data_IF_488305267029
#
_entry.id   IF_488305267029
#
_cell.length_a   1.000
_cell.length_b   1.000
_cell.length_c   1.000
_cell.angle_alpha   90.00
_cell.angle_beta   90.00
_cell.angle_gamma   90.00
#
_symmetry.space_group_name_H-M   'P 1'
#
loop_
_entity.id
_entity.type
_entity.pdbx_description
1 polymer ?
#
# COMPACT_ATOMS: atom_id res chain seq x y z
N UNK A 1 0.55 9.17 -0.51
CA UNK A 1 1.03 9.11 -2.00
C UNK A 1 0.12 10.79 -2.68
N UNK A 2 0.83 11.00 -3.40
CA UNK A 2 0.50 11.72 -4.57
C UNK A 2 -0.43 11.39 -5.65
N UNK A 3 -1.09 11.95 -6.48
CA UNK A 3 -1.99 11.47 -7.98
C UNK A 3 -1.54 12.90 -8.31
N UNK A 4 -0.51 13.32 -10.08
CA UNK A 4 -0.04 14.04 -10.61
C UNK A 4 -1.47 13.58 -11.75
N UNK A 5 -1.35 14.65 -12.33
CA UNK A 5 -1.97 14.34 -13.97
C UNK A 5 -1.39 14.32 -14.94
N UNK A 6 -1.38 14.19 -15.98
CA UNK A 6 -0.82 14.12 -17.15
C UNK A 6 -2.17 13.99 -18.28
N UNK A 7 -1.72 14.60 -19.36
CA UNK A 7 -1.00 15.79 -19.55
C UNK A 7 -1.09 16.91 -18.41
N UNK A 8 -0.24 17.77 -18.33
CA UNK A 8 -0.05 19.46 -17.47
C UNK A 8 -0.64 20.37 -18.24
N UNK A 9 -1.54 20.62 -18.90
CA UNK A 9 -1.35 22.36 -19.77
C UNK A 9 -2.51 23.15 -18.80
N UNK A 10 -1.84 24.50 -19.34
CA UNK A 10 -2.53 25.22 -19.01
C UNK A 10 -3.29 26.59 -19.82
N UNK A 11 -4.40 25.67 -20.14
CA UNK A 11 -5.06 26.05 -21.21
C UNK A 11 -6.81 25.57 -20.75
N UNK A 12 -7.57 26.64 -20.91
CA UNK A 12 -9.28 26.37 -20.56
C UNK A 12 -9.60 24.51 -21.04
N UNK A 13 -9.00 24.46 -22.06
CA UNK A 13 -9.84 23.54 -22.77
C UNK A 13 -9.70 22.05 -22.55
N UNK A 14 -8.22 22.12 -21.54
CA UNK A 14 -7.61 20.88 -20.63
C UNK A 14 -8.70 20.87 -19.36
N UNK A 15 -9.10 21.40 -18.76
CA UNK A 15 -9.43 21.56 -17.68
C UNK A 15 -10.63 20.97 -17.45
N UNK A 16 -11.71 20.91 -18.40
CA UNK A 16 -12.65 19.88 -18.19
C UNK A 16 -12.93 18.51 -18.58
N UNK A 17 -11.03 18.44 -18.87
CA UNK A 17 -11.00 17.00 -20.06
C UNK A 17 -10.44 16.12 -18.59
N UNK A 18 -11.27 14.96 -19.11
CA UNK A 18 -10.20 13.69 -18.27
C UNK A 18 -8.68 13.57 -18.28
N UNK A 19 -7.98 13.57 -17.30
CA UNK A 19 -6.52 13.46 -17.30
C UNK A 19 -6.12 12.33 -17.35
N UNK A 20 -5.03 11.37 -17.93
CA UNK A 20 -4.16 10.67 -17.09
C UNK A 20 -3.39 10.65 -15.70
N UNK A 21 -3.87 9.37 -14.85
CA UNK A 21 -3.22 9.54 -13.44
C UNK A 21 -1.90 8.61 -13.17
N UNK A 22 -0.79 9.62 -12.67
CA UNK A 22 0.16 9.11 -12.54
C UNK A 22 0.67 9.14 -11.29
N UNK A 23 0.96 8.27 -9.89
CA UNK A 23 0.73 7.94 -9.07
C UNK A 23 2.45 8.02 -8.72
N UNK A 24 2.47 8.76 -7.46
CA UNK A 24 3.97 9.57 -6.75
C UNK A 24 3.74 8.82 -5.24
N UNK A 25 4.48 7.71 -4.59
CA UNK A 25 4.26 7.37 -3.17
C UNK A 25 6.03 7.14 -2.58
N UNK A 26 6.62 8.03 -1.93
CA UNK A 26 7.57 8.68 -1.39
C UNK A 26 7.77 7.64 -0.11
N UNK A 27 8.73 7.09 -0.09
CA UNK A 27 9.69 6.68 1.08
C UNK A 27 10.66 7.33 1.47
N UNK A 28 10.85 8.38 2.51
CA UNK A 28 12.04 8.80 3.12
C UNK A 28 12.72 8.27 3.73
N UNK A 29 13.86 7.74 3.22
CA UNK A 29 15.06 7.15 4.69
C UNK A 29 15.60 7.68 5.05
N UNK A 30 15.72 7.92 6.73
CA UNK A 30 15.39 8.73 7.83
C UNK A 30 17.32 8.64 8.08
N UNK A 31 17.33 7.15 7.56
CA UNK A 31 19.54 6.62 7.89
C UNK A 31 20.23 7.61 6.46
N UNK A 32 19.37 7.07 5.53
CA UNK A 32 20.58 7.94 4.19
C UNK A 32 20.26 9.76 3.69
N UNK A 33 19.04 9.90 4.97
CA UNK A 33 18.43 11.28 4.88
C UNK A 33 17.99 11.39 3.11
N UNK A 34 17.63 10.67 2.55
CA UNK A 34 17.28 10.35 0.85
C UNK A 34 15.57 10.48 1.03
N UNK A 35 15.24 11.10 0.20
CA UNK A 35 13.88 10.73 -0.95
C UNK A 35 14.07 9.36 -1.68
N UNK A 36 13.22 8.89 -1.52
CA UNK A 36 12.50 7.66 -2.59
C UNK A 36 11.66 7.72 -3.15
N UNK A 37 11.08 8.37 -4.17
CA UNK A 37 9.56 8.16 -4.77
C UNK A 37 9.40 6.83 -6.44
N UNK A 38 8.02 6.55 -5.71
CA UNK A 38 8.07 5.12 -6.48
C UNK A 38 6.71 5.80 -7.27
N UNK A 39 7.09 5.61 -8.90
CA UNK A 39 6.43 5.81 -9.79
C UNK A 39 5.43 5.41 -11.07
N UNK A 40 4.27 5.26 -11.14
CA UNK A 40 3.30 4.60 -11.83
C UNK A 40 2.46 5.05 -12.19
N UNK A 41 1.73 4.27 -13.58
CA UNK A 41 0.92 5.00 -14.04
C UNK A 41 -0.73 4.24 -13.37
N UNK A 42 -1.93 4.81 -14.18
CA UNK A 42 -3.13 3.77 -13.71
C UNK A 42 -3.06 3.21 -14.84
N UNK A 43 -2.55 2.61 -16.20
CA UNK A 43 -2.16 1.10 -16.84
C UNK A 43 -1.44 0.43 -15.90
N UNK A 44 -0.54 0.74 -15.14
CA UNK A 44 0.25 -0.70 -14.42
C UNK A 44 -0.13 -0.89 -13.48
N UNK A 45 -0.77 0.01 -12.56
CA UNK A 45 -1.33 -0.56 -10.78
C UNK A 45 -2.39 0.38 -10.54
N UNK A 46 -3.26 0.04 -9.97
CA UNK A 46 -4.23 1.27 -9.45
C UNK A 46 -4.17 1.78 -8.32
N UNK A 47 -4.13 2.24 -7.04
CA UNK A 47 -4.02 2.69 -5.38
C UNK A 47 -4.64 1.91 -4.77
N UNK A 48 -3.92 2.04 -3.63
CA UNK A 48 -4.47 1.18 -2.60
C UNK A 48 -3.19 0.24 -1.97
N UNK A 49 -3.69 -0.47 -0.62
CA UNK A 49 -2.92 -1.20 -0.13
C UNK A 49 -1.47 -2.08 -0.95
N UNK A 50 -1.83 -2.59 -1.76
CA UNK A 50 -0.90 -3.86 -2.44
C UNK A 50 -0.54 -2.94 -2.99
N UNK A 51 -0.59 -1.75 -3.55
CA UNK A 51 0.89 -0.58 -4.09
C UNK A 51 1.51 -0.43 -3.50
N UNK A 52 1.05 -0.02 -2.18
CA UNK A 52 1.84 0.43 -1.34
C UNK A 52 2.61 -0.15 -0.40
N UNK A 53 2.44 -1.39 -0.58
CA UNK A 53 2.87 -2.79 0.45
C UNK A 53 4.03 -3.19 -1.09
N UNK A 54 4.12 -2.90 -2.32
CA UNK A 54 4.71 -3.62 -3.41
C UNK A 54 6.28 -2.24 -3.62
N UNK A 55 5.49 -1.49 -3.23
CA UNK A 55 6.89 -0.23 -2.98
C UNK A 55 7.76 -0.46 -1.82
N UNK A 56 6.94 -0.68 -0.67
CA UNK A 56 8.19 -0.83 0.43
C UNK A 56 8.96 -2.00 0.08
N UNK A 57 8.38 -3.02 -0.61
CA UNK A 57 9.01 -4.21 -1.01
C UNK A 57 10.20 -4.36 -1.95
N UNK A 58 9.56 -3.22 -2.40
CA UNK A 58 10.84 -2.67 -3.40
C UNK A 58 11.81 -2.01 -2.90
N UNK A 59 11.31 -0.85 -2.20
CA UNK A 59 12.71 -0.36 -1.19
C UNK A 59 13.51 -1.40 -0.43
N UNK A 60 12.88 -2.34 -0.01
CA UNK A 60 13.38 -3.35 1.02
C UNK A 60 14.48 -4.21 0.34
N UNK A 61 14.06 -4.66 -1.11
CA UNK A 61 15.21 -5.13 -2.23
C UNK A 61 16.30 -4.74 -2.53
N UNK A 62 16.24 -3.11 -2.60
CA UNK A 62 17.03 -2.16 -3.17
C UNK A 62 17.80 -1.60 -2.24
N UNK A 63 17.42 -1.86 -1.24
CA UNK A 63 18.55 -1.76 0.33
C UNK A 63 18.71 -2.73 1.17
N UNK A 64 18.33 -4.22 0.58
CA UNK A 64 18.70 -5.34 1.16
C UNK A 64 20.25 -5.75 1.73
N UNK A 65 21.43 -4.95 0.90
CA UNK A 65 22.67 -4.95 1.07
C UNK A 65 23.40 -4.59 2.46
N UNK A 66 22.02 -3.70 2.95
CA UNK A 66 22.65 -2.72 4.11
C UNK A 66 22.41 -3.76 5.43
N UNK A 67 21.97 -4.75 5.66
CA UNK A 67 22.13 -5.86 6.35
C UNK A 67 21.53 -5.62 7.71
N UNK A 68 20.40 -4.52 7.68
CA UNK A 68 19.79 -4.09 8.49
C UNK A 68 19.37 -4.98 9.42
N UNK A 69 18.57 -5.24 10.41
CA UNK A 69 17.64 -6.30 11.11
C UNK A 69 16.78 -5.78 11.91
N UNK A 70 16.81 -4.42 12.53
CA UNK A 70 15.38 -3.68 12.69
C UNK A 70 14.71 -2.88 11.84
N UNK A 71 13.34 -2.69 11.88
CA UNK A 71 12.78 -1.74 11.15
C UNK A 71 12.08 -0.89 11.58
N UNK A 72 11.98 0.82 11.57
CA UNK A 72 11.20 1.52 12.35
C UNK A 72 10.63 2.29 10.72
N UNK A 73 9.30 2.50 10.64
CA UNK A 73 8.00 2.63 9.65
C UNK A 73 7.81 3.71 10.74
N UNK A 74 7.58 4.80 10.09
CA UNK A 74 6.56 6.34 10.60
C UNK A 74 5.85 6.06 8.87
N UNK A 75 4.64 6.18 9.43
CA UNK A 75 3.66 6.88 8.32
C UNK A 75 2.23 7.04 8.82
N UNK A 76 1.24 7.70 7.90
CA UNK A 76 -0.02 8.50 8.43
C UNK A 76 -1.02 7.42 8.73
N UNK A 77 -1.90 8.49 9.20
CA UNK A 77 -3.37 7.27 9.43
C UNK A 77 -4.09 7.09 8.36
N UNK A 78 -3.94 6.88 7.16
CA UNK A 78 -4.52 6.74 6.23
C UNK A 78 -4.95 5.09 5.62
N UNK A 79 -6.22 4.96 6.42
CA UNK A 79 -6.56 3.45 6.81
C UNK A 79 -6.39 2.34 5.31
N UNK A 80 -7.12 3.41 4.02
CA UNK A 80 -7.10 2.75 2.89
C UNK A 80 -5.77 2.13 2.14
N UNK A 81 -4.56 3.01 2.95
CA UNK A 81 -3.05 2.94 2.01
C UNK A 81 -2.14 2.36 3.47
N UNK A 82 -2.08 3.07 4.10
CA UNK A 82 -1.10 3.08 5.16
C UNK A 82 -1.45 2.06 6.66
N UNK A 83 -2.65 2.64 6.98
CA UNK A 83 -3.21 1.87 8.24
C UNK A 83 -4.08 0.81 7.95
N UNK A 84 -3.87 -0.09 7.43
CA UNK A 84 -4.65 -1.22 7.42
C UNK A 84 -4.04 -2.74 8.14
N UNK A 85 -4.79 -3.88 7.77
CA UNK A 85 -4.07 -5.25 8.47
C UNK A 85 -2.93 -5.94 7.33
N UNK A 86 -3.05 -5.35 5.87
CA UNK A 86 -2.13 -5.97 5.26
C UNK A 86 -1.04 -5.60 5.28
N UNK A 87 -0.69 -4.28 5.41
CA UNK A 87 0.91 -3.94 5.80
C UNK A 87 1.59 -4.28 6.76
N UNK A 88 0.13 -4.82 7.78
CA UNK A 88 1.22 -5.55 9.18
C UNK A 88 1.05 -7.21 9.00
N UNK A 89 0.81 -7.95 7.61
CA UNK A 89 0.83 -8.78 7.24
C UNK A 89 2.35 -8.56 6.18
N UNK A 90 2.33 -7.60 5.59
CA UNK A 90 3.48 -8.04 4.65
C UNK A 90 4.56 -7.65 5.58
N UNK A 91 4.79 -7.25 6.66
CA UNK A 91 5.76 -6.70 7.88
C UNK A 91 5.99 -8.09 8.28
N UNK A 92 5.05 -9.00 8.94
CA UNK A 92 4.63 -10.50 9.57
C UNK A 92 5.92 -11.26 8.40
N UNK A 93 5.24 -11.16 7.24
CA UNK A 93 6.03 -11.73 6.20
C UNK A 93 7.51 -11.38 5.86
N UNK A 94 8.01 -10.30 5.73
CA UNK A 94 9.26 -10.16 6.17
C UNK A 94 10.36 -11.07 7.48
N UNK A 95 9.55 -10.57 8.42
CA UNK A 95 10.12 -11.58 9.62
C UNK A 95 10.16 -12.90 8.98
N UNK A 96 9.23 -13.68 8.59
CA UNK A 96 9.00 -15.19 8.48
C UNK A 96 10.40 -15.49 7.59
N UNK A 97 10.33 -14.52 6.89
CA UNK A 97 11.58 -14.88 5.77
C UNK A 97 13.24 -14.58 6.05
N UNK A 98 12.82 -13.86 7.23
CA UNK A 98 14.68 -13.95 8.30
C UNK A 98 15.34 -12.89 7.96
N UNK A 99 14.65 -11.84 7.05
CA UNK A 99 15.13 -10.62 6.73
C UNK A 99 15.49 -9.49 7.77
N UNK A 100 14.53 -9.83 8.58
CA UNK A 100 14.32 -8.92 9.78
C UNK A 100 13.72 -9.40 11.29
N UNK A 101 14.74 -9.08 12.27
CA UNK A 101 14.45 -9.80 13.46
C UNK A 101 13.29 -8.96 14.14
N UNK A 102 13.25 -7.73 14.16
CA UNK A 102 12.00 -7.05 14.59
C UNK A 102 11.35 -5.92 13.58
N UNK A 103 10.01 -5.33 13.60
CA UNK A 103 9.56 -4.67 12.90
C UNK A 103 8.58 -3.66 13.66
N UNK A 104 8.56 -2.14 13.70
CA UNK A 104 8.07 -1.29 14.62
C UNK A 104 7.39 -0.62 13.08
N UNK A 105 5.85 -0.38 14.04
CA UNK A 105 5.02 0.78 12.83
C UNK A 105 4.57 1.88 13.74
N UNK A 106 5.17 2.96 13.32
CA UNK A 106 4.37 4.25 13.97
C UNK A 106 3.26 5.33 12.88
N UNK A 107 2.31 5.25 13.53
CA UNK A 107 1.14 5.66 12.97
C UNK A 107 1.18 7.04 13.43
N UNK A 108 1.61 8.29 12.94
CA UNK A 108 1.55 9.40 12.75
C UNK A 108 -0.19 10.47 13.24
N UNK A 109 -0.11 10.87 14.23
CA UNK A 109 -1.55 11.84 14.69
C UNK A 109 -1.40 12.92 13.53
N UNK A 110 -2.83 12.43 12.77
CA UNK A 110 -3.09 13.90 11.89
C UNK A 110 -3.21 15.74 12.76
N UNK A 111 -2.86 16.29 11.55
CA UNK A 111 -2.72 17.91 12.07
C UNK A 111 -1.32 17.95 12.70
N UNK A 112 -0.32 17.08 13.50
CA UNK A 112 0.67 18.10 13.93
C UNK A 112 1.60 17.06 13.63
N UNK A 113 1.87 16.63 12.71
CA UNK A 113 3.73 15.49 12.21
C UNK A 113 3.47 16.26 10.56
N UNK A 114 4.33 17.59 10.22
CA UNK A 114 5.46 17.39 9.19
C UNK A 114 6.62 16.61 8.96
N UNK A 115 5.68 15.62 8.53
CA UNK A 115 6.93 14.76 7.64
C UNK A 115 7.78 14.68 6.78
N UNK A 116 9.30 14.21 6.84
CA UNK A 116 9.74 14.46 5.71
C UNK A 116 9.64 14.32 4.29
N UNK A 117 8.45 13.41 4.03
CA UNK A 117 7.89 13.12 3.09
C UNK A 117 6.99 14.34 2.25
N UNK A 118 6.22 14.88 3.40
CA UNK A 118 5.43 16.34 2.91
C UNK A 118 6.69 17.61 2.52
N UNK A 119 7.49 17.64 2.99
CA UNK A 119 8.71 18.12 2.84
C UNK A 119 9.31 18.03 1.38
N UNK A 120 9.43 16.70 0.77
CA UNK A 120 9.53 16.42 -0.54
C UNK A 120 8.63 16.71 -1.46
N UNK A 121 7.22 16.22 -1.37
CA UNK A 121 6.10 16.41 -1.80
C UNK A 121 5.99 18.19 -2.30
N UNK A 122 5.86 18.75 -1.05
CA UNK A 122 6.30 20.19 -1.19
C UNK A 122 7.03 21.01 -2.20
N UNK A 123 7.98 20.53 -1.88
CA UNK A 123 9.38 20.98 -3.16
C UNK A 123 8.77 20.23 -4.46
N UNK A 124 8.29 19.14 -5.20
CA UNK A 124 8.11 18.65 -6.23
C UNK A 124 6.92 19.44 -6.54
N UNK A 125 5.39 19.89 -5.74
CA UNK A 125 4.72 20.50 -6.31
C UNK A 125 5.22 21.57 -6.29
N UNK A 126 5.79 22.91 -5.82
CA UNK A 126 6.57 24.31 -5.97
C UNK A 126 7.29 23.31 -7.82
N UNK A 127 8.14 22.73 -7.94
CA UNK A 127 8.80 22.42 -9.03
C UNK A 127 7.56 22.14 -10.60
N UNK A 128 6.83 21.31 -9.89
CA UNK A 128 5.71 21.59 -10.97
C UNK A 128 5.25 22.32 -11.31
N UNK A 129 4.62 23.07 -10.32
CA UNK A 129 3.83 23.92 -10.23
C UNK A 129 4.89 25.32 -11.31
N UNK A 130 5.84 25.51 -11.35
CA UNK A 130 6.61 26.61 -12.38
C UNK A 130 6.67 25.88 -14.06
N UNK A 131 6.19 24.72 -14.30
CA UNK A 131 5.90 24.41 -15.75
C UNK A 131 4.30 24.29 -15.79
N UNK A 132 4.36 25.66 -16.95
CA UNK A 132 3.17 25.66 -17.71
C UNK A 132 2.47 24.29 -18.54
N UNK A 133 3.70 23.56 -18.89
CA UNK A 133 3.40 22.70 -19.84
C UNK A 133 4.10 21.21 -19.46
N UNK A 134 3.34 19.93 -19.50
CA UNK A 134 4.32 18.95 -18.80
C UNK A 134 3.25 17.59 -20.28
N UNK A 135 4.30 17.23 -20.88
CA UNK A 135 3.91 16.55 -22.15
C UNK A 135 3.44 15.02 -21.87
N UNK A 136 4.37 14.21 -20.97
CA UNK A 136 4.07 12.98 -20.60
C UNK A 136 4.95 12.69 -18.84
N UNK A 137 4.68 11.07 -19.01
CA UNK A 137 5.17 10.71 -17.22
C UNK A 137 6.74 11.00 -16.82
N UNK A 138 7.53 10.51 -18.51
CA UNK A 138 8.95 10.36 -18.21
C UNK A 138 9.43 12.30 -17.77
N UNK A 139 8.53 13.39 -18.28
CA UNK A 139 9.07 14.72 -17.45
C UNK A 139 8.55 14.55 -16.34
N UNK A 140 7.64 14.42 -15.86
CA UNK A 140 7.49 14.20 -14.50
C UNK A 140 8.78 13.51 -13.58
N UNK A 141 8.91 12.48 -13.93
CA UNK A 141 10.08 11.43 -13.16
C UNK A 141 11.42 12.29 -12.96
N UNK A 142 11.88 13.19 -14.36
CA UNK A 142 12.87 14.01 -14.67
C UNK A 142 12.44 15.37 -13.35
N UNK A 143 11.40 15.88 -13.12
CA UNK A 143 11.04 16.96 -12.72
C UNK A 143 11.24 16.32 -11.02
N UNK A 144 10.65 15.48 -10.65
CA UNK A 144 10.71 14.95 -9.45
C UNK A 144 12.38 14.93 -9.06
N UNK A 145 13.07 14.00 -9.91
CA UNK A 145 14.41 13.66 -9.49
C UNK A 145 14.84 15.04 -8.98
N UNK A 146 15.19 16.14 -9.15
CA UNK A 146 15.92 17.22 -9.18
C UNK A 146 15.07 18.18 -8.92
N UNK A 147 13.88 17.72 -7.72
CA UNK A 147 12.37 18.89 -6.57
C UNK A 147 13.36 19.25 -5.39
N UNK A 148 14.45 18.45 -5.13
CA UNK A 148 15.22 19.24 -3.94
C UNK A 148 16.89 18.97 -4.15
N UNK A 149 17.11 20.13 -3.63
CA UNK A 149 18.77 20.10 -3.89
C UNK A 149 19.56 18.80 -3.77
N UNK A 150 19.43 18.31 -2.71
CA UNK A 150 20.41 16.76 -2.72
C UNK A 150 19.38 15.76 -3.78
N UNK A 151 18.46 16.35 -4.97
CA UNK A 151 17.99 15.14 -5.27
C UNK A 151 16.95 14.44 -4.93
N UNK A 152 15.89 13.81 -5.45
CA UNK A 152 15.02 12.60 -5.15
C UNK A 152 15.61 11.67 -5.69
N UNK A 153 15.50 9.99 -5.20
CA UNK A 153 15.63 9.04 -6.22
C UNK A 153 14.25 8.62 -6.73
N UNK A 154 14.21 8.60 -8.03
CA UNK A 154 13.18 8.17 -8.34
C UNK A 154 13.03 6.50 -9.26
N UNK A 155 12.34 6.02 -8.56
CA UNK A 155 12.26 4.77 -8.79
C UNK A 155 10.53 4.46 -9.64
N UNK A 156 10.91 3.64 -11.08
CA UNK A 156 9.61 3.72 -11.86
C UNK A 156 9.69 2.22 -11.68
N UNK A 157 8.17 2.69 -11.17
CA UNK A 157 7.85 0.58 -11.17
C UNK A 157 7.26 -0.02 -12.53
N UNK A 158 7.80 -1.14 -12.66
CA UNK A 158 7.38 -1.90 -13.00
C UNK A 158 5.94 -2.53 -12.63
N UNK A 159 4.90 -3.02 -13.92
CA UNK A 159 3.86 -3.82 -13.61
C UNK A 159 3.99 -5.05 -13.01
N UNK A 160 4.97 -5.71 -13.06
CA UNK A 160 5.90 -6.92 -12.24
C UNK A 160 5.64 -6.72 -11.01
N UNK A 161 6.15 -5.24 -10.68
CA UNK A 161 6.70 -4.89 -8.71
C UNK A 161 5.69 -4.88 -8.28
N UNK A 162 4.35 -5.01 -8.65
CA UNK A 162 2.81 -5.15 -7.84
C UNK A 162 2.41 -6.65 -7.19
N UNK A 163 2.56 -6.45 -6.12
CA UNK A 163 2.36 -8.24 -5.67
C UNK A 163 0.89 -7.97 -4.89
N UNK A 164 -0.14 -9.19 -5.13
CA UNK A 164 -1.27 -9.29 -4.11
C UNK A 164 -0.82 -9.28 -2.83
N UNK A 165 -0.98 -8.75 -1.83
CA UNK A 165 -0.69 -8.95 -0.08
C UNK A 165 -1.59 -9.19 0.31
N UNK A 166 -3.40 -8.41 0.10
CA UNK A 166 -4.41 -9.03 0.46
C UNK A 166 -4.25 -10.73 0.74
N UNK A 167 -4.23 -11.61 -0.46
CA UNK A 167 -4.10 -13.12 -0.13
C UNK A 167 -3.49 -13.55 0.79
N UNK A 168 -2.72 -12.95 1.68
CA UNK A 168 -2.04 -13.26 2.89
C UNK A 168 -3.37 -13.12 3.90
N UNK A 169 -3.90 -12.60 3.85
CA UNK A 169 -5.25 -13.04 5.21
C UNK A 169 -6.22 -14.26 4.77
N UNK A 170 -5.81 -14.39 4.11
CA UNK A 170 -6.31 -16.57 3.63
C UNK A 170 -5.49 -16.86 4.30
N UNK A 171 -4.05 -17.00 5.04
CA UNK A 171 -3.35 -17.45 5.76
C UNK A 171 -3.54 -17.24 7.10
N UNK A 172 -4.01 -16.73 7.82
CA UNK A 172 -4.45 -15.81 9.47
C UNK A 172 -5.64 -16.44 9.75
N UNK A 173 -5.92 -16.33 10.62
CA UNK A 173 -7.07 -16.08 11.44
C UNK A 173 -7.21 -14.24 11.83
N UNK A 174 -8.02 -13.86 11.58
CA UNK A 174 -8.14 -12.15 11.68
C UNK A 174 -9.10 -12.40 12.97
N UNK A 175 -8.25 -11.65 14.28
CA UNK A 175 -8.64 -11.44 15.70
C UNK A 175 -8.72 -10.00 15.63
N UNK A 176 -9.90 -9.51 16.50
CA UNK A 176 -10.40 -8.80 16.87
C UNK A 176 -9.04 -7.85 18.37
N UNK A 177 -8.66 -7.14 18.21
CA UNK A 177 -7.95 -6.63 19.79
C UNK A 177 -9.19 -6.51 20.77
N UNK A 178 -8.72 -6.77 21.89
CA UNK A 178 -9.74 -6.67 22.76
C UNK A 178 -10.23 -5.30 23.52
N UNK A 179 -9.05 -4.99 23.80
CA UNK A 179 -9.15 -3.64 24.95
C UNK A 179 -9.18 -2.24 23.95
N UNK A 180 -9.11 -2.11 22.15
CA UNK A 180 -8.98 -1.26 21.90
C UNK A 180 -9.34 -1.66 20.58
N UNK A 181 -9.92 -0.74 19.50
CA UNK A 181 -10.06 -0.95 18.27
C UNK A 181 -8.65 -0.52 17.17
N UNK A 182 -8.72 -1.78 15.88
CA UNK A 182 -7.46 -1.46 15.56
C UNK A 182 -6.89 -0.23 15.07
N UNK A 183 -8.25 0.49 14.39
CA UNK A 183 -7.83 2.05 14.40
C UNK A 183 -7.42 3.09 15.43
N UNK A 184 -7.61 2.33 16.43
CA UNK A 184 -6.82 3.61 17.60
C UNK A 184 -5.56 3.13 17.75
N UNK A 185 -5.43 2.06 17.09
CA UNK A 185 -3.90 1.70 17.38
C UNK A 185 -2.81 2.72 17.13
N UNK A 186 -1.30 2.92 17.27
CA UNK A 186 -0.74 4.14 17.61
C UNK A 186 0.66 3.44 17.03
N UNK A 187 0.92 2.28 17.69
CA UNK A 187 2.14 1.79 17.50
C UNK A 187 1.97 0.29 17.17
N UNK A 188 2.67 -0.46 16.42
CA UNK A 188 2.32 -2.06 15.72
C UNK A 188 3.86 -2.31 16.16
N UNK A 189 4.22 -3.25 16.95
CA UNK A 189 5.15 -4.16 17.13
C UNK A 189 5.48 -6.06 16.95
N UNK A 190 6.30 -5.79 15.93
CA UNK A 190 6.07 -7.40 15.36
C UNK A 190 7.61 -7.74 15.66
N UNK A 191 8.03 -9.08 16.29
CA UNK A 191 9.34 -9.70 16.72
C UNK A 191 9.55 -10.83 16.01
N UNK A 192 10.21 -11.35 15.48
CA UNK A 192 10.83 -12.87 15.14
C UNK A 192 10.29 -13.90 16.14
N UNK A 193 10.42 -13.49 17.83
CA UNK A 193 10.57 -14.73 18.48
C UNK A 193 9.02 -14.89 18.47
N UNK A 194 7.97 -13.78 18.11
CA UNK A 194 6.45 -14.21 18.19
C UNK A 194 6.07 -14.18 16.90
N UNK A 195 5.88 -15.37 15.89
CA UNK A 195 5.90 -15.15 14.77
C UNK A 195 4.77 -14.75 14.18
N UNK A 196 3.73 -15.12 14.96
CA UNK A 196 2.01 -15.47 15.02
C UNK A 196 1.19 -14.28 15.43
N UNK A 197 2.16 -13.05 16.32
CA UNK A 197 1.84 -11.98 16.70
C UNK A 197 2.45 -10.57 16.31
N UNK A 198 1.37 -9.38 16.99
CA UNK A 198 1.82 -8.57 16.38
C UNK A 198 1.40 -7.69 17.93
N UNK A 199 2.33 -6.56 18.46
CA UNK A 199 2.10 -6.03 19.95
C UNK A 199 1.31 -4.74 19.35
N UNK A 200 0.12 -4.23 19.89
CA UNK A 200 0.02 -3.29 19.54
C UNK A 200 -0.45 -2.03 20.70
N UNK A 201 -0.46 -0.94 20.69
CA UNK A 201 -0.65 -0.09 21.76
C UNK A 201 -1.03 1.47 20.82
N UNK A 202 -2.17 2.29 21.92
CA UNK A 202 -3.14 3.36 21.21
C UNK A 202 -2.36 4.15 22.18
N UNK A 203 -2.39 5.69 22.08
CA UNK A 203 -2.41 6.65 22.66
C UNK A 203 -2.47 6.56 24.34
N UNK A 204 -3.65 6.07 25.40
CA UNK A 204 -4.10 6.38 25.70
C UNK A 204 -3.49 4.94 27.17
N UNK A 205 -2.36 4.66 26.63
CA UNK A 205 -1.68 3.22 27.30
C UNK A 205 -1.70 2.34 26.86
N UNK A 206 -3.32 1.68 26.72
CA UNK A 206 -3.34 0.73 26.58
C UNK A 206 -2.34 -0.28 25.23
N UNK A 207 -2.24 -1.41 25.22
CA UNK A 207 -1.82 -2.15 24.75
C UNK A 207 -1.83 -3.72 25.09
N UNK A 208 -1.77 -4.63 23.85
CA UNK A 208 -2.07 -6.14 24.09
C UNK A 208 -1.43 -6.60 22.80
N UNK A 209 -0.90 -8.31 22.97
CA UNK A 209 -0.71 -8.98 22.02
C UNK A 209 -2.14 -9.58 21.28
N UNK A 210 -2.06 -9.37 19.90
CA UNK A 210 -2.78 -9.81 18.72
C UNK A 210 -2.44 -11.26 17.89
N UNK A 211 -2.93 -12.63 18.31
CA UNK A 211 -2.68 -13.79 17.69
C UNK A 211 -3.27 -13.92 16.28
N UNK A 212 -2.48 -13.64 15.12
CA UNK A 212 -2.81 -13.85 13.87
C UNK A 212 -2.77 -15.47 13.58
N UNK A 213 -2.38 -16.81 14.07
CA UNK A 213 -2.11 -18.37 14.28
C UNK A 213 -3.69 -18.47 13.27
N UNK A 214 -3.54 -19.64 12.22
CA UNK A 214 -4.72 -19.80 11.47
C UNK A 214 -5.17 -21.31 12.52
N UNK A 215 -6.37 -20.77 12.70
CA UNK A 215 -7.53 -21.49 13.79
C UNK A 215 -7.57 -22.70 12.64
N UNK A 216 -7.17 -23.97 13.33
CA UNK A 216 -7.64 -25.09 13.04
C UNK A 216 -9.35 -25.17 12.96
N UNK A 217 -10.01 -25.83 11.99
CA UNK A 217 -11.64 -25.81 12.06
C UNK A 217 -11.63 -27.44 12.14
N UNK A 218 -11.33 -28.14 13.03
CA UNK A 218 -11.16 -29.79 13.79
C UNK A 218 -12.81 -29.82 13.51
N UNK A 219 -13.08 -31.11 13.52
CA UNK A 219 -14.58 -31.55 13.65
C UNK A 219 -14.86 -31.27 15.48
N UNK A 220 -15.93 -31.14 15.43
CA UNK A 220 -16.28 -30.80 17.52
C UNK A 220 -15.49 -32.02 18.00
N UNK A 221 -15.05 -31.66 19.04
CA UNK A 221 -14.37 -32.74 19.54
C UNK A 221 -15.30 -33.59 20.27
N UNK A 222 -15.93 -35.01 20.08
CA UNK A 222 -16.58 -35.66 20.91
C UNK A 222 -15.02 -36.15 21.81
N UNK A 223 -15.31 -36.42 23.00
CA UNK A 223 -14.36 -36.90 23.79
C UNK A 223 -13.37 -36.27 24.81
N UNK A 224 -13.80 -35.95 26.50
CA UNK A 224 -13.09 -35.24 27.65
C UNK A 224 -11.64 -35.71 27.76
N UNK A 225 -10.71 -36.30 26.33
CA UNK A 225 -8.76 -36.45 26.76
C UNK A 225 -8.16 -35.49 26.25
N UNK A 226 -7.72 -34.64 26.88
CA UNK A 226 -6.77 -33.64 26.15
C UNK A 226 -5.48 -33.90 27.08
N UNK A 227 -4.79 -34.93 25.77
CA UNK A 227 -3.13 -34.69 25.91
C UNK A 227 -2.47 -33.95 25.24
N UNK A 228 -2.26 -32.73 25.61
CA UNK A 228 -1.81 -31.30 25.12
C UNK A 228 -0.70 -32.24 24.07
N UNK A 229 -0.86 -32.43 22.42
CA UNK A 229 -0.25 -32.89 21.73
C UNK A 229 0.45 -31.43 21.02
N UNK A 230 1.60 -31.31 22.09
CA UNK A 230 2.45 -29.92 21.08
C UNK A 230 3.15 -30.85 19.65
N UNK A 231 1.64 -30.37 18.60
CA UNK A 231 1.49 -30.15 17.05
C UNK A 231 2.33 -29.35 16.66
N UNK A 232 2.44 -28.85 15.19
CA UNK A 232 3.38 -28.15 14.61
C UNK A 232 2.68 -26.81 14.42
N UNK A 233 3.58 -25.61 14.73
CA UNK A 233 3.19 -24.50 14.46
C UNK A 233 2.84 -24.32 13.08
N UNK A 234 1.87 -23.20 13.18
CA UNK A 234 1.46 -23.03 11.42
C UNK A 234 2.38 -22.71 10.93
N UNK A 235 2.52 -23.26 9.65
CA UNK A 235 3.27 -22.74 8.49
C UNK A 235 3.47 -21.51 7.94
N UNK A 236 4.78 -20.56 8.48
CA UNK A 236 4.90 -19.43 8.32
C UNK A 236 4.62 -19.19 7.07
N UNK A 237 4.63 -17.42 6.91
CA UNK A 237 4.02 -16.95 5.48
C UNK A 237 5.16 -16.56 4.33
N UNK A 238 6.07 -17.80 4.32
CA UNK A 238 7.09 -18.41 3.68
C UNK A 238 6.72 -19.13 2.41
N UNK A 239 5.87 -19.96 2.56
CA UNK A 239 5.36 -21.47 1.73
C UNK A 239 5.49 -20.72 0.32
N UNK A 240 4.82 -20.00 0.05
CA UNK A 240 4.01 -19.36 -1.50
C UNK A 240 4.82 -18.02 -1.72
N UNK A 241 5.45 -17.60 -3.07
CA UNK A 241 5.76 -16.41 -3.46
C UNK A 241 4.48 -15.75 -3.19
N UNK A 242 4.98 -14.02 -3.29
CA UNK A 242 3.74 -13.25 -3.57
C UNK A 242 3.02 -13.59 -4.46
N UNK A 243 1.73 -13.80 -5.50
CA UNK A 243 1.53 -13.47 -6.49
C UNK A 243 1.87 -12.22 -6.91
N UNK A 244 1.51 -12.07 -8.51
CA UNK A 244 1.48 -10.56 -8.97
C UNK A 244 0.12 -10.00 -9.20
N UNK A 245 -0.69 -8.61 -8.32
CA UNK A 245 -1.41 -8.21 -8.46
C UNK A 245 -2.14 -8.04 -9.66
N UNK A 246 -1.12 -7.61 -11.00
CA UNK A 246 -1.81 -7.29 -12.32
C UNK A 246 -1.00 -8.34 -13.01
N UNK A 247 -1.97 -9.01 -14.17
CA UNK A 247 -1.00 -9.66 -15.39
C UNK A 247 -0.92 -9.38 -16.36
N UNK A 248 -2.24 -8.61 -16.53
CA UNK A 248 -2.56 -7.58 -18.12
C UNK A 248 -2.04 -6.15 -17.79
N UNK A 249 -1.76 -4.54 -18.77
CA UNK A 249 -2.19 -3.85 -18.52
C UNK A 249 -3.43 -3.66 -18.26
N UNK A 250 -3.50 -2.91 -17.29
CA UNK A 250 -5.27 -1.90 -16.94
C UNK A 250 -5.23 -1.35 -18.13
N UNK A 251 -6.69 -1.50 -18.51
CA UNK A 251 -7.79 -0.93 -19.51
C UNK A 251 -8.14 -0.01 -18.99
N UNK A 252 -7.98 1.62 -19.39
CA UNK A 252 -8.83 2.90 -19.50
C UNK A 252 -9.91 3.38 -19.80
N UNK A 253 -10.61 4.10 -18.91
CA UNK A 253 -11.88 4.56 -19.20
C UNK A 253 -12.11 4.93 -20.08
N UNK A 254 -12.94 4.36 -21.67
CA UNK A 254 -12.70 4.70 -22.87
C UNK A 254 -13.20 6.13 -23.12
N UNK A 255 -13.88 7.17 -22.59
CA UNK A 255 -14.34 8.64 -22.10
C UNK A 255 -13.09 9.02 -21.51
N UNK A 256 -12.14 8.20 -20.78
CA UNK A 256 -10.59 9.60 -20.74
C UNK A 256 -9.96 8.81 -21.98
N UNK A 257 -9.98 7.92 -22.56
CA UNK A 257 -9.23 8.08 -23.55
C UNK A 257 -9.59 8.57 -24.80
N UNK A 258 -10.43 9.17 -25.52
CA UNK A 258 -11.36 10.01 -26.00
C UNK A 258 -10.71 11.60 -25.59
N UNK A 259 -10.78 12.04 -24.36
CA UNK A 259 -10.18 13.11 -23.74
C UNK A 259 -8.88 13.36 -24.12
N UNK A 260 -8.37 12.26 -23.52
CA UNK A 260 -6.39 11.99 -23.87
C UNK A 260 -6.35 13.01 -25.26
N UNK A 261 -7.39 12.01 -26.48
CA UNK A 261 -6.82 12.11 -27.31
C UNK A 261 -7.18 13.41 -28.39
N UNK A 262 -8.28 14.50 -27.78
CA UNK A 262 -8.84 15.78 -27.86
C UNK A 262 -8.16 16.33 -27.34
N UNK A 263 -6.83 15.97 -26.46
CA UNK A 263 -5.71 16.63 -25.70
C UNK A 263 -4.26 16.59 -26.58
N UNK A 264 -4.40 16.20 -27.61
CA UNK A 264 -3.32 16.00 -28.53
C UNK A 264 -2.64 17.23 -29.25
N UNK A 265 -3.59 17.99 -29.68
CA UNK A 265 -3.34 18.95 -30.07
C UNK A 265 -2.36 19.97 -29.75
N UNK A 266 -2.73 20.07 -27.98
CA UNK A 266 -1.62 20.84 -27.51
C UNK A 266 -0.63 20.42 -26.96
N UNK A 267 -0.34 19.14 -27.29
CA UNK A 267 0.90 18.20 -26.74
C UNK A 267 1.85 18.80 -27.82
N UNK A 268 3.58 18.69 -27.16
CA UNK A 268 4.21 18.91 -28.19
C UNK A 268 4.71 17.17 -28.60
N UNK A 269 6.23 17.22 -29.36
CA UNK A 269 6.32 16.04 -30.31
C UNK A 269 6.40 14.73 -29.25
N UNK A 270 7.10 14.81 -28.14
CA UNK A 270 7.09 13.85 -27.38
C UNK A 270 5.50 13.28 -26.58
N UNK A 271 5.22 14.45 -26.18
CA UNK A 271 3.50 14.04 -25.56
C UNK A 271 2.81 13.22 -26.75
N UNK A 272 2.75 13.28 -28.00
CA UNK A 272 2.13 13.05 -29.04
C UNK A 272 2.84 10.98 -29.51
N UNK A 273 3.78 11.14 -29.21
CA UNK A 273 4.30 9.80 -29.22
C UNK A 273 4.03 9.14 -27.89
N UNK A 274 4.10 9.66 -26.69
CA UNK A 274 3.65 8.62 -25.53
C UNK A 274 2.05 8.67 -25.68
N UNK A 275 1.37 9.65 -25.98
CA UNK A 275 -0.48 9.27 -26.25
C UNK A 275 -0.68 8.04 -27.54
N UNK A 276 0.56 8.30 -28.48
CA UNK A 276 0.02 7.48 -29.87
C UNK A 276 0.84 5.83 -29.12
N UNK A 277 1.76 5.79 -28.81
CA UNK A 277 2.28 4.55 -27.75
C UNK A 277 1.06 3.78 -26.66
N UNK A 278 0.65 4.82 -25.81
CA UNK A 278 -0.39 4.70 -24.80
C UNK A 278 -2.17 3.97 -25.80
N UNK A 279 -2.17 4.49 -27.17
CA UNK A 279 -3.21 4.18 -27.75
C UNK A 279 -3.40 2.69 -28.24
N UNK A 280 -2.00 1.96 -28.80
CA UNK A 280 -1.92 1.28 -28.95
C UNK A 280 -2.03 0.27 -28.03
N UNK A 281 -1.28 0.29 -26.72
CA UNK A 281 -1.26 -0.28 -25.36
C UNK A 281 -2.31 -0.68 -25.04
N UNK A 282 -3.23 0.06 -25.33
CA UNK A 282 -4.55 -0.18 -24.70
C UNK A 282 -5.51 -0.64 -25.72
N UNK A 283 -4.88 -1.50 -26.80
CA UNK A 283 -6.01 -2.31 -27.39
C UNK A 283 -5.88 -3.76 -26.89
N UNK A 284 -4.71 -4.08 -26.40
CA UNK A 284 -4.71 -5.59 -26.04
C UNK A 284 -4.58 -5.01 -24.41
N UNK A 285 -4.72 -3.80 -23.23
CA UNK A 285 -5.07 -4.11 -22.09
C UNK A 285 -6.43 -4.35 -21.44
N UNK A 286 -6.46 -5.29 -20.49
CA UNK A 286 -7.50 -5.67 -20.03
C UNK A 286 -8.32 -5.24 -18.84
N UNK A 287 -9.67 -4.93 -18.93
CA UNK A 287 -10.47 -4.46 -17.68
C UNK A 287 -9.81 -4.96 -15.96
N UNK A 288 -10.01 -4.08 -15.77
CA UNK A 288 -9.98 -4.85 -14.36
C UNK A 288 -10.73 -6.03 -13.76
N UNK A 289 -10.89 -7.10 -13.64
CA UNK A 289 -11.40 -7.86 -13.07
C UNK A 289 -11.30 -7.54 -11.72
N UNK A 290 -12.17 -6.59 -11.30
CA UNK A 290 -12.14 -6.47 -9.67
C UNK A 290 -12.73 -8.09 -9.21
N UNK A 291 -11.67 -8.68 -8.46
CA UNK A 291 -12.40 -9.23 -7.26
C UNK A 291 -12.83 -8.82 -6.00
N UNK A 292 -14.46 -8.91 -6.50
CA UNK A 292 -15.15 -8.00 -6.01
C UNK A 292 -14.41 -6.91 -4.66
N UNK A 293 -14.27 -5.80 -5.15
CA UNK A 293 -14.32 -4.43 -4.44
C UNK A 293 -16.11 -4.38 -4.46
N UNK A 294 -16.67 -4.83 -4.26
CA UNK A 294 -18.10 -4.66 -3.73
C UNK A 294 -18.53 -5.09 -1.99
N UNK A 295 -17.35 -4.08 -1.53
CA UNK A 295 -17.97 -3.82 0.13
C UNK A 295 -17.38 -2.26 -0.22
N UNK A 296 -18.31 -1.83 -0.93
CA UNK A 296 -17.77 -0.37 -0.51
C UNK A 296 -17.56 0.57 1.25
N UNK A 297 -16.38 0.58 1.15
CA UNK A 297 -15.89 1.57 2.44
C UNK A 297 -16.33 2.37 2.55
N UNK A 298 -17.52 2.46 3.59
CA UNK A 298 -18.22 3.40 4.03
C UNK A 298 -17.16 4.74 3.91
N UNK A 299 -17.51 5.71 3.23
CA UNK A 299 -17.03 6.74 3.45
C UNK A 299 -17.57 6.72 5.06
N UNK A 300 -16.11 7.49 6.26
CA UNK A 300 -16.71 7.46 7.21
C UNK A 300 -17.04 8.90 7.29
N UNK A 301 -18.38 9.35 6.84
CA UNK A 301 -19.48 10.73 7.89
C UNK A 301 -18.71 10.29 8.99
N UNK A 302 -18.18 11.01 9.80
CA UNK A 302 -17.88 11.24 11.12
C UNK A 302 -19.28 10.96 12.02
N UNK A 303 -20.00 10.21 12.44
CA UNK A 303 -20.82 9.73 13.53
C UNK A 303 -22.13 9.14 13.09
N UNK A 304 -21.49 7.89 14.01
CA UNK A 304 -22.78 6.57 14.01
C UNK A 304 -22.68 5.55 12.68
N UNK A 305 -21.78 4.77 12.57
CA UNK A 305 -22.54 3.28 12.55
C UNK A 305 -21.40 2.31 12.35
N UNK A 306 -22.03 1.52 13.71
CA UNK A 306 -21.67 -0.20 14.04
C UNK A 306 -21.09 -0.44 13.35
N UNK A 307 -19.85 -1.25 13.16
CA UNK A 307 -19.12 -1.66 12.46
C UNK A 307 -19.01 -2.99 12.24
N UNK A 308 -20.87 -3.65 11.83
CA UNK A 308 -21.20 -4.96 11.48
C UNK A 308 -20.47 -5.01 10.23
N UNK A 309 -20.44 -4.26 9.03
CA UNK A 309 -20.50 -4.68 8.22
C UNK A 309 -19.05 -4.24 7.54
N UNK A 310 -18.17 -3.56 8.10
CA UNK A 310 -16.46 -3.90 7.72
C UNK A 310 -15.66 -5.21 7.95
N UNK A 311 -15.99 -5.63 8.43
CA UNK A 311 -15.17 -7.29 8.93
C UNK A 311 -15.39 -8.39 9.57
N UNK A 312 -16.11 -9.81 8.77
CA UNK A 312 -16.65 -10.70 8.97
C UNK A 312 -15.63 -11.47 10.29
N UNK A 313 -15.93 -11.01 11.56
CA UNK A 313 -15.17 -11.22 12.54
C UNK A 313 -15.81 -12.98 12.47
N UNK A 314 -14.89 -13.84 12.62
CA UNK A 314 -15.57 -15.31 12.73
C UNK A 314 -15.81 -14.96 14.65
N UNK A 315 -16.61 -15.15 15.65
CA UNK A 315 -17.05 -15.75 17.45
C UNK A 315 -16.64 -17.06 17.02
N UNK A 316 -15.56 -17.00 17.46
CA UNK A 316 -14.97 -18.07 17.99
C UNK A 316 -14.82 -18.34 19.72
N UNK A 317 -16.41 -18.54 20.19
CA UNK A 317 -16.30 -19.21 21.73
C UNK A 317 -14.98 -19.60 21.95
N UNK A 318 -14.41 -19.31 23.51
CA UNK A 318 -13.32 -20.71 24.25
C UNK A 318 -14.12 -21.99 24.58
N UNK A 319 -13.51 -22.53 24.57
CA UNK A 319 -13.51 -24.12 25.51
C UNK A 319 -14.00 -23.37 27.15
N UNK A 320 -15.17 -23.73 27.78
CA UNK A 320 -15.52 -23.32 29.07
C UNK A 320 -14.71 -23.67 30.01
N UNK A 321 -13.99 -22.95 30.92
CA UNK A 321 -12.81 -23.46 31.83
C UNK A 321 -13.39 -24.22 32.76
N UNK A 322 -13.30 -25.54 32.81
CA UNK A 322 -13.08 -26.16 33.97
C UNK A 322 -11.79 -27.53 34.19
#
# INVERSE_FOLDING_TARGET
QQTLTCPRLNNQRAYFRKKFNYHNFCIYDLNSCKANCFLWDETMAMKGSNEINSCLLKWIELNKSDGFKDLVIFADNCAGQNKNIYVILNCLRLLHLGDFDSIKIEFMVAGHSYMPCDRAFGSIETKIRKQSTINNPDEYATLIQTATAGGINVVKMAQEDFFDVKALKSLITLRRPKKFLFTEGRTFTLVKTKPWHYHIKNNKGSSEYVDLEKARKGPPAKTKNKVKRHEPTAPLLTSDPLVRAYSNEIKIDESKLEHLLQLREFLHRPGKEWLDRLVVSQRTAVAVTEQADSEETPVLDNDNAQDEDLLFYVDVTPPDST
#
